data_IF_292747654815
#
_entry.id   IF_292747654815
#
_cell.length_a   1.000
_cell.length_b   1.000
_cell.length_c   1.000
_cell.angle_alpha   90.00
_cell.angle_beta   90.00
_cell.angle_gamma   90.00
#
_symmetry.space_group_name_H-M   'P 1'
#
loop_
_entity.id
_entity.type
_entity.pdbx_description
1 polymer ?
#
# COMPACT_ATOMS: atom_id res chain seq x y z
N UNK A 1 8.07 -3.23 -33.42
CA UNK A 1 7.71 -2.94 -32.60
C UNK A 1 6.91 -3.35 -31.33
N UNK A 2 5.86 -4.48 -31.56
CA UNK A 2 4.95 -4.77 -31.33
C UNK A 2 5.42 -6.45 -30.03
N UNK A 3 6.59 -7.25 -30.12
CA UNK A 3 7.50 -7.88 -29.76
C UNK A 3 8.41 -7.47 -28.85
N UNK A 4 8.72 -6.15 -29.27
CA UNK A 4 9.70 -5.45 -27.78
C UNK A 4 8.78 -4.82 -26.86
N UNK A 5 7.72 -4.75 -26.90
CA UNK A 5 6.92 -4.14 -26.26
C UNK A 5 6.14 -5.40 -25.43
N UNK A 6 5.88 -6.46 -25.48
CA UNK A 6 5.83 -7.87 -25.34
C UNK A 6 6.57 -8.58 -24.47
N UNK A 7 7.90 -8.28 -24.80
CA UNK A 7 9.20 -8.52 -23.49
C UNK A 7 9.02 -7.84 -22.71
N UNK A 8 8.79 -6.49 -22.89
CA UNK A 8 8.93 -5.93 -21.87
C UNK A 8 7.65 -5.98 -20.93
N UNK A 9 6.75 -5.95 -21.62
CA UNK A 9 5.32 -6.34 -20.44
C UNK A 9 5.25 -7.26 -19.65
N UNK A 10 5.76 -7.76 -20.02
CA UNK A 10 6.51 -9.37 -19.11
C UNK A 10 7.49 -9.64 -17.91
N UNK A 11 8.67 -8.51 -18.08
CA UNK A 11 9.24 -8.03 -16.80
C UNK A 11 8.44 -6.91 -15.76
N UNK A 12 7.51 -6.19 -16.25
CA UNK A 12 7.08 -5.19 -15.63
C UNK A 12 5.63 -5.83 -15.09
N UNK A 13 5.22 -7.25 -15.54
CA UNK A 13 4.35 -7.92 -14.53
C UNK A 13 4.97 -8.93 -13.90
N UNK A 14 5.95 -8.68 -13.80
CA UNK A 14 6.95 -9.35 -12.85
C UNK A 14 7.03 -8.92 -11.55
N UNK A 15 7.38 -7.40 -11.91
CA UNK A 15 7.75 -6.37 -11.00
C UNK A 15 6.71 -5.96 -10.25
N UNK A 16 5.42 -5.52 -10.50
CA UNK A 16 3.86 -6.01 -10.68
C UNK A 16 3.79 -6.40 -9.34
N UNK A 17 3.66 -7.88 -9.54
CA UNK A 17 3.09 -8.99 -9.10
C UNK A 17 4.50 -9.06 -7.64
N UNK A 18 5.57 -8.78 -7.76
CA UNK A 18 6.50 -8.61 -6.74
C UNK A 18 6.13 -7.67 -5.43
N UNK A 19 5.87 -6.59 -6.30
CA UNK A 19 5.09 -5.43 -5.96
C UNK A 19 4.24 -5.59 -4.80
N UNK A 20 2.92 -6.20 -5.38
CA UNK A 20 1.77 -6.26 -4.90
C UNK A 20 1.55 -7.34 -3.91
N UNK A 21 2.81 -8.74 -3.88
CA UNK A 21 3.23 -9.34 -2.90
C UNK A 21 3.81 -8.34 -1.62
N UNK A 22 4.36 -7.85 -1.88
CA UNK A 22 5.39 -7.20 -0.95
C UNK A 22 4.58 -6.33 -0.40
N UNK A 23 3.42 -5.54 -0.60
CA UNK A 23 2.86 -4.99 0.02
C UNK A 23 1.53 -5.56 0.36
N UNK A 24 1.25 -6.42 0.36
CA UNK A 24 0.02 -8.45 1.01
C UNK A 24 0.90 -8.51 2.28
N UNK A 25 2.27 -8.81 2.27
CA UNK A 25 2.82 -8.65 3.38
C UNK A 25 3.16 -7.78 4.22
N UNK A 26 3.17 -6.33 3.82
CA UNK A 26 3.75 -5.37 4.62
C UNK A 26 2.17 -5.05 5.72
N UNK A 27 0.88 -4.98 4.89
CA UNK A 27 -0.20 -5.22 5.57
C UNK A 27 -0.80 -6.22 6.43
N UNK A 28 -0.24 -7.25 5.89
CA UNK A 28 -0.68 -8.49 6.98
C UNK A 28 0.70 -8.41 8.44
N UNK A 29 1.72 -7.91 7.86
CA UNK A 29 2.02 -7.29 9.43
C UNK A 29 1.79 -6.57 10.09
N UNK A 30 1.63 -5.50 9.40
CA UNK A 30 0.67 -4.28 10.08
C UNK A 30 -0.28 -4.61 11.12
N UNK A 31 -1.43 -5.67 10.09
CA UNK A 31 -2.77 -6.13 10.64
C UNK A 31 -1.98 -6.73 11.86
N UNK A 32 -1.05 -7.78 11.90
CA UNK A 32 -1.16 -8.86 13.09
C UNK A 32 -0.44 -7.69 14.34
N UNK A 33 0.03 -6.60 14.06
CA UNK A 33 0.61 -5.54 14.98
C UNK A 33 -0.08 -4.82 15.71
N UNK A 34 -1.12 -4.36 15.03
CA UNK A 34 -2.19 -3.84 15.42
C UNK A 34 -3.32 -4.95 16.48
N UNK A 35 -3.38 -5.77 16.10
CA UNK A 35 -4.67 -7.05 16.72
C UNK A 35 -3.46 -6.82 17.81
N UNK A 36 -2.01 -7.45 17.60
CA UNK A 36 -1.57 -7.79 19.06
C UNK A 36 -1.76 -6.42 19.93
N UNK A 37 -1.90 -5.49 19.92
CA UNK A 37 -1.53 -4.05 20.57
C UNK A 37 -2.93 -4.17 21.36
N UNK A 38 -4.07 -3.67 20.27
CA UNK A 38 -5.23 -3.82 20.99
C UNK A 38 -6.48 -4.91 21.64
N UNK A 39 -5.85 -6.50 21.54
CA UNK A 39 -6.13 -7.30 22.35
C UNK A 39 -5.56 -8.22 23.30
N UNK A 40 -5.72 -7.93 24.46
CA UNK A 40 -4.63 -7.92 25.72
C UNK A 40 -5.30 -9.94 25.69
N UNK A 41 -6.74 -9.92 25.58
CA UNK A 41 -7.11 -11.35 26.10
C UNK A 41 -6.94 -12.47 24.68
N UNK A 42 -6.41 -13.20 25.34
CA UNK A 42 -5.61 -14.41 24.01
C UNK A 42 -6.81 -15.11 23.33
N UNK A 43 -7.88 -15.39 23.69
CA UNK A 43 -8.90 -15.69 23.59
C UNK A 43 -9.83 -15.15 22.42
N UNK A 44 -10.08 -13.54 22.77
CA UNK A 44 -10.69 -13.09 21.74
C UNK A 44 -9.55 -12.69 20.58
N UNK A 45 -8.12 -12.63 21.06
CA UNK A 45 -7.33 -12.32 20.26
C UNK A 45 -7.21 -13.29 18.84
N UNK A 46 -6.69 -15.19 19.76
CA UNK A 46 -6.93 -15.87 18.17
C UNK A 46 -8.85 -15.79 17.87
N UNK A 47 -9.81 -15.80 18.35
CA UNK A 47 -10.92 -15.57 17.39
C UNK A 47 -11.16 -13.96 15.75
N UNK A 48 -10.65 -13.24 16.44
CA UNK A 48 -10.35 -11.79 16.10
C UNK A 48 -9.86 -11.95 14.78
N UNK A 49 -8.02 -12.21 15.38
CA UNK A 49 -7.45 -13.01 14.33
C UNK A 49 -7.34 -13.79 13.09
N UNK A 50 -8.16 -14.68 13.59
CA UNK A 50 -8.72 -15.76 12.48
C UNK A 50 -9.84 -15.50 11.34
N UNK A 51 -10.66 -14.35 11.77
CA UNK A 51 -11.36 -13.97 10.80
C UNK A 51 -11.01 -12.99 9.47
N UNK A 52 -9.65 -12.23 10.90
CA UNK A 52 -9.00 -11.05 10.04
C UNK A 52 -8.07 -11.71 8.76
N UNK A 53 -7.58 -12.86 9.49
CA UNK A 53 -6.87 -13.71 8.78
C UNK A 53 -7.22 -14.26 7.12
N UNK A 54 -8.47 -14.73 7.76
CA UNK A 54 -9.46 -14.94 6.48
C UNK A 54 -9.65 -13.67 5.40
N UNK A 55 -10.41 -12.76 5.30
CA UNK A 55 -10.25 -11.64 5.25
C UNK A 55 -9.52 -11.16 4.12
N UNK A 56 -8.31 -11.37 4.94
CA UNK A 56 -6.62 -11.10 3.88
C UNK A 56 -6.58 -11.90 3.32
N UNK A 57 -7.00 -13.15 3.53
CA UNK A 57 -6.83 -14.08 2.41
C UNK A 57 -7.95 -14.38 1.13
N UNK A 58 -8.88 -13.73 1.41
CA UNK A 58 -9.52 -13.48 0.44
C UNK A 58 -9.81 -12.23 -0.34
N UNK A 59 -8.96 -11.27 -0.07
CA UNK A 59 -8.51 -9.94 -0.64
C UNK A 59 -7.67 -10.65 -1.36
N UNK A 60 -6.45 -11.38 -1.14
CA UNK A 60 -5.48 -11.48 -1.73
C UNK A 60 -6.22 -12.56 -2.93
N UNK A 61 -7.09 -13.22 -2.71
CA UNK A 61 -7.16 -14.17 -4.11
C UNK A 61 -7.86 -13.00 -4.82
N UNK A 62 -8.86 -12.10 -4.70
CA UNK A 62 -8.85 -11.25 -5.60
C UNK A 62 -7.93 -10.36 -6.22
N UNK A 63 -7.21 -10.29 -5.85
CA UNK A 63 -6.12 -9.13 -6.09
C UNK A 63 -4.95 -10.46 -7.59
N UNK A 64 -4.84 -11.42 -7.03
CA UNK A 64 -4.37 -12.34 -7.99
C UNK A 64 -5.24 -12.37 -9.14
N UNK A 65 -6.30 -12.73 -8.85
CA UNK A 65 -7.60 -12.97 -10.07
C UNK A 65 -7.46 -12.04 -10.98
N UNK A 66 -7.55 -10.68 -10.18
CA UNK A 66 -7.44 -9.15 -10.55
C UNK A 66 -5.74 -8.77 -12.01
N UNK A 67 -5.08 -9.28 -11.20
CA UNK A 67 -3.61 -9.46 -11.91
C UNK A 67 -3.56 -10.32 -13.16
N UNK A 68 -4.25 -11.58 -12.80
CA UNK A 68 -4.33 -11.87 -13.97
C UNK A 68 -5.28 -12.18 -15.48
N UNK A 69 -6.11 -11.42 -14.91
CA UNK A 69 -7.17 -10.68 -16.01
C UNK A 69 -6.35 -9.56 -16.77
N UNK A 70 -5.69 -9.03 -15.66
CA UNK A 70 -5.06 -7.34 -16.01
C UNK A 70 -3.76 -7.90 -17.27
N UNK A 71 -3.42 -9.09 -17.03
CA UNK A 71 -1.87 -9.70 -17.72
C UNK A 71 -2.49 -10.10 -19.13
N UNK A 72 -3.84 -10.71 -18.73
CA UNK A 72 -4.30 -11.33 -19.94
C UNK A 72 -4.88 -9.97 -21.10
N UNK A 73 -5.12 -8.82 -20.32
CA UNK A 73 -5.76 -7.63 -21.31
C UNK A 73 -4.68 -7.23 -22.18
N UNK A 74 -3.20 -7.00 -21.72
CA UNK A 74 -2.14 -6.71 -21.97
C UNK A 74 -1.51 -7.23 -22.72
N UNK A 75 -1.93 -8.80 -23.12
CA UNK A 75 -1.70 -9.86 -24.00
C UNK A 75 -2.07 -9.20 -25.52
N UNK A 76 -3.22 -8.70 -25.28
CA UNK A 76 -4.17 -7.83 -26.15
C UNK A 76 -3.49 -6.55 -27.22
N UNK A 77 -3.67 -6.40 -28.53
CA UNK A 77 -2.82 -5.56 -29.20
C UNK A 77 -2.67 -4.44 -28.38
N UNK A 78 -1.81 -3.24 -28.03
CA UNK A 78 -2.09 -2.02 -27.58
C UNK A 78 -2.71 -1.27 -28.48
N UNK A 79 -4.08 -1.09 -28.27
CA UNK A 79 -4.80 0.02 -28.82
C UNK A 79 -4.40 1.39 -27.91
N UNK A 80 -3.30 1.84 -28.35
CA UNK A 80 -2.82 3.34 -27.42
C UNK A 80 -3.88 4.33 -28.06
N UNK A 81 -4.68 4.46 -27.21
CA UNK A 81 -5.67 5.97 -27.12
C UNK A 81 -4.80 7.26 -26.38
N UNK A 82 -4.18 6.86 -26.04
CA UNK A 82 -3.33 7.79 -24.47
C UNK A 82 -2.18 8.42 -25.58
N UNK A 83 -2.89 10.01 -26.01
CA UNK A 83 -2.16 11.08 -26.32
C UNK A 83 -0.96 11.30 -26.17
N UNK A 84 -0.49 11.12 -24.74
CA UNK A 84 1.02 11.22 -24.16
C UNK A 84 1.92 10.21 -25.03
N UNK A 85 1.49 9.03 -26.01
CA UNK A 85 2.40 8.27 -27.03
C UNK A 85 2.58 9.35 -28.07
N UNK A 86 1.89 10.09 -28.47
CA UNK A 86 1.76 11.08 -29.63
C UNK A 86 2.60 12.15 -29.26
N UNK A 87 2.31 12.94 -28.28
CA UNK A 87 3.10 13.81 -27.45
C UNK A 87 4.37 13.58 -27.24
N UNK A 88 5.16 12.57 -26.51
CA UNK A 88 6.30 12.43 -25.96
C UNK A 88 6.76 11.93 -26.91
N UNK A 89 6.36 11.53 -28.02
CA UNK A 89 7.18 10.97 -29.09
C UNK A 89 7.73 12.07 -30.05
N UNK A 90 6.90 13.01 -30.18
CA UNK A 90 6.70 14.33 -30.53
C UNK A 90 8.16 15.30 -30.13
N UNK A 91 7.73 14.99 -28.38
CA UNK A 91 9.06 16.16 -28.20
C UNK A 91 9.92 15.14 -27.71
N UNK A 92 9.75 13.87 -27.80
CA UNK A 92 11.65 13.41 -28.08
C UNK A 92 12.33 13.35 -29.18
N UNK A 93 11.37 13.34 -29.90
CA UNK A 93 12.24 13.58 -31.49
C UNK A 93 12.23 15.01 -31.66
N UNK A 94 11.50 15.93 -31.41
CA UNK A 94 11.89 16.98 -31.21
C UNK A 94 13.26 17.78 -30.97
N UNK A 95 13.21 17.19 -29.04
CA UNK A 95 14.15 17.44 -28.86
C UNK A 95 15.11 16.69 -29.04
N UNK A 96 15.76 15.72 -30.00
CA UNK A 96 16.63 14.77 -30.18
C UNK A 96 16.90 15.42 -31.14
N UNK A 97 16.03 15.90 -32.64
CA UNK A 97 16.40 16.36 -33.62
C UNK A 97 17.45 18.30 -33.26
N UNK A 98 16.78 19.13 -32.41
CA UNK A 98 16.95 19.89 -31.79
C UNK A 98 18.71 20.08 -31.30
N UNK A 99 18.97 18.75 -30.65
CA UNK A 99 20.09 18.42 -29.81
C UNK A 99 21.20 17.65 -30.91
N UNK A 100 20.70 16.92 -32.21
CA UNK A 100 21.23 16.71 -33.23
C UNK A 100 21.90 18.11 -33.93
N UNK A 101 20.84 18.78 -33.93
CA UNK A 101 20.97 20.14 -35.36
C UNK A 101 22.34 20.82 -34.73
N UNK A 102 21.76 21.06 -32.66
CA UNK A 102 22.91 21.66 -32.29
C UNK A 102 24.70 21.09 -31.92
N UNK A 103 24.33 19.68 -32.35
CA UNK A 103 25.89 19.27 -32.13
C UNK A 103 26.87 19.23 -33.78
N UNK A 104 25.70 19.18 -34.60
CA UNK A 104 26.31 19.87 -36.37
C UNK A 104 26.88 20.76 -36.35
N UNK A 105 26.26 21.95 -35.69
CA UNK A 105 26.66 23.33 -35.82
C UNK A 105 27.77 23.46 -35.08
N UNK A 106 27.77 23.07 -33.89
CA UNK A 106 28.77 23.00 -33.14
C UNK A 106 30.60 22.34 -33.30
N UNK A 107 30.20 20.92 -34.39
CA UNK A 107 31.13 20.24 -35.24
C UNK A 107 31.87 20.88 -36.65
N UNK A 108 30.80 21.66 -36.90
CA UNK A 108 30.93 22.93 -38.72
C UNK A 108 31.32 24.23 -37.75
N UNK A 109 31.99 25.03 -36.50
CA UNK A 109 32.54 25.84 -36.32
C UNK A 109 31.55 27.10 -36.35
N UNK A 110 30.32 27.07 -36.85
CA UNK A 110 29.42 28.12 -37.12
C UNK A 110 28.98 28.76 -35.77
N UNK A 111 29.25 29.91 -35.46
CA UNK A 111 28.83 30.80 -34.14
C UNK A 111 27.23 31.30 -34.77
N UNK A 112 26.22 31.25 -33.88
CA UNK A 112 25.03 31.49 -33.93
C UNK A 112 24.69 32.99 -34.41
N UNK A 113 25.63 33.93 -34.48
CA UNK A 113 25.43 35.49 -34.93
C UNK A 113 25.88 35.95 -35.84
N UNK A 114 26.51 34.72 -36.91
CA UNK A 114 26.70 35.15 -38.01
C UNK A 114 25.85 34.98 -39.30
N UNK A 115 24.57 34.86 -38.71
CA UNK A 115 23.57 35.01 -39.66
C UNK A 115 22.78 35.80 -40.26
N UNK A 116 23.78 36.95 -40.23
CA UNK A 116 23.96 38.26 -41.56
C UNK A 116 25.09 37.98 -42.39
N UNK A 117 24.44 37.15 -43.33
CA UNK A 117 25.86 37.12 -44.15
C UNK A 117 26.61 36.46 -45.07
N UNK A 118 25.85 35.64 -45.87
CA UNK A 118 26.72 35.08 -46.75
C UNK A 118 27.60 33.67 -46.68
N UNK A 119 27.41 32.94 -46.19
CA UNK A 119 27.94 31.56 -46.28
C UNK A 119 27.70 30.43 -45.87
N UNK A 120 26.19 30.45 -45.85
CA UNK A 120 25.52 29.00 -46.57
C UNK A 120 25.58 28.69 -47.60
N UNK A 121 26.33 28.30 -48.78
CA UNK A 121 26.81 27.45 -49.81
C UNK A 121 27.55 26.55 -49.93
N UNK A 122 27.66 25.86 -48.50
CA UNK A 122 28.50 24.45 -49.30
C UNK A 122 28.42 23.70 -47.98
N UNK A 123 27.16 23.43 -47.29
CA UNK A 123 26.11 22.05 -46.52
C UNK A 123 25.75 21.36 -47.33
N UNK A 124 26.40 20.59 -47.98
CA UNK A 124 25.80 19.44 -48.83
C UNK A 124 24.47 19.08 -47.86
N UNK A 125 23.35 18.93 -48.16
CA UNK A 125 22.48 18.47 -47.42
C UNK A 125 22.59 16.59 -47.11
N UNK A 126 22.96 16.18 -48.25
CA UNK A 126 23.73 14.81 -47.53
C UNK A 126 24.41 14.53 -46.42
N UNK A 127 25.47 15.65 -45.52
CA UNK A 127 26.16 15.70 -44.75
C UNK A 127 25.18 15.42 -43.48
N UNK A 128 24.46 16.63 -43.47
CA UNK A 128 23.55 16.38 -42.86
C UNK A 128 22.83 15.52 -42.10
N UNK A 129 21.77 15.00 -43.70
CA UNK A 129 20.93 13.69 -43.31
C UNK A 129 21.91 12.93 -43.25
N UNK A 130 23.00 12.49 -43.44
CA UNK A 130 23.97 11.36 -42.61
C UNK A 130 24.41 11.27 -41.21
N UNK A 131 24.39 12.58 -41.10
CA UNK A 131 24.77 12.66 -39.49
C UNK A 131 23.19 12.26 -38.83
N UNK A 132 22.36 12.61 -39.41
CA UNK A 132 20.54 12.87 -38.75
C UNK A 132 20.29 11.07 -38.58
N UNK A 133 20.87 10.48 -39.89
CA UNK A 133 20.63 8.83 -39.88
C UNK A 133 21.48 8.19 -39.05
N UNK A 134 22.60 8.77 -38.16
CA UNK A 134 23.19 7.99 -37.36
C UNK A 134 22.89 8.28 -36.35
N UNK A 135 22.06 9.02 -35.55
CA UNK A 135 22.02 8.92 -34.37
C UNK A 135 20.82 8.98 -34.05
N UNK A 136 19.57 8.41 -35.05
CA UNK A 136 17.66 8.09 -34.76
C UNK A 136 18.24 6.73 -34.27
N UNK A 137 19.40 5.77 -34.12
CA UNK A 137 19.34 4.51 -33.74
C UNK A 137 19.08 4.37 -32.18
N UNK A 138 19.39 5.51 -31.42
CA UNK A 138 19.55 5.20 -30.03
C UNK A 138 19.24 6.53 -29.54
N UNK A 139 17.60 6.56 -29.55
CA UNK A 139 16.84 7.26 -28.43
C UNK A 139 15.94 6.19 -27.67
N UNK A 140 17.02 5.57 -26.83
CA UNK A 140 15.98 4.44 -26.21
C UNK A 140 15.64 5.48 -24.26
N UNK A 141 15.45 6.72 -24.37
CA UNK A 141 13.93 7.76 -23.60
C UNK A 141 12.83 7.65 -23.86
N UNK A 142 12.18 6.84 -25.23
CA UNK A 142 11.09 6.86 -25.42
C UNK A 142 10.64 5.41 -24.79
N UNK A 143 11.35 4.65 -24.27
CA UNK A 143 10.56 3.98 -22.78
C UNK A 143 10.10 4.07 -21.75
N UNK A 144 10.01 5.73 -21.55
CA UNK A 144 8.83 6.02 -19.96
C UNK A 144 7.96 6.19 -20.24
N UNK A 145 7.20 6.17 -21.70
CA UNK A 145 5.91 6.56 -21.79
C UNK A 145 4.74 5.41 -21.41
N UNK A 146 5.00 4.07 -21.42
CA UNK A 146 4.39 2.96 -21.18
C UNK A 146 4.00 2.58 -19.51
N UNK A 147 5.20 3.05 -18.69
CA UNK A 147 5.90 2.73 -17.64
C UNK A 147 4.46 3.23 -16.66
N UNK A 148 4.43 4.86 -16.80
CA UNK A 148 3.83 5.48 -15.99
C UNK A 148 2.29 5.11 -15.64
N UNK A 149 1.84 5.00 -16.90
CA UNK A 149 0.37 4.38 -16.85
C UNK A 149 -0.11 2.63 -16.47
N UNK A 150 1.15 1.91 -16.37
CA UNK A 150 1.08 1.06 -15.80
C UNK A 150 1.19 0.83 -14.27
N UNK A 151 2.43 1.47 -13.89
CA UNK A 151 2.76 1.85 -12.35
C UNK A 151 1.06 2.19 -11.82
N UNK A 152 0.75 3.40 -12.34
CA UNK A 152 -0.47 3.95 -11.57
C UNK A 152 -1.34 3.21 -11.81
N UNK A 153 -1.82 2.63 -12.82
CA UNK A 153 -2.95 1.51 -12.76
C UNK A 153 -3.04 0.21 -11.73
N UNK A 154 -1.56 -0.56 -11.02
CA UNK A 154 -0.77 -1.47 -10.22
C UNK A 154 -1.19 -0.58 -9.15
N UNK A 155 -1.35 0.87 -8.64
CA UNK A 155 -1.07 1.13 -7.65
C UNK A 155 -2.87 1.49 -7.74
N UNK A 156 -3.45 2.23 -8.31
CA UNK A 156 -4.65 2.69 -7.84
C UNK A 156 -5.91 1.66 -8.32
N UNK A 157 -5.59 0.68 -9.14
CA UNK A 157 -6.80 -0.35 -9.48
C UNK A 157 -6.43 -2.01 -8.58
N UNK A 158 -5.44 -2.08 -8.22
CA UNK A 158 -4.78 -2.79 -7.37
C UNK A 158 -4.65 -2.82 -6.07
N UNK A 159 -3.63 -2.33 -5.75
CA UNK A 159 -3.67 -1.79 -4.25
C UNK A 159 -4.40 -0.93 -3.42
N UNK A 160 -4.87 0.54 -3.83
CA UNK A 160 -5.81 1.20 -3.49
C UNK A 160 -6.79 0.57 -3.40
N UNK A 161 -7.10 0.12 -4.23
CA UNK A 161 -8.84 -0.67 -4.52
C UNK A 161 -9.09 -1.35 -3.88
N UNK A 162 -8.07 -2.86 -3.97
CA UNK A 162 -8.66 -3.95 -3.19
C UNK A 162 -7.79 -4.32 -2.21
N UNK A 163 -6.45 -3.64 -1.64
CA UNK A 163 -5.72 -4.06 -0.69
C UNK A 163 -6.35 -2.62 0.57
N UNK A 164 -5.84 -1.65 0.26
CA UNK A 164 -6.33 -0.14 1.23
C UNK A 164 -7.77 -0.49 1.80
N UNK A 165 -8.85 -0.14 0.59
CA UNK A 165 -9.73 0.15 0.45
C UNK A 165 -10.45 -0.75 1.43
N UNK A 166 -10.52 -1.82 1.53
CA UNK A 166 -10.92 -2.77 2.41
C UNK A 166 -10.62 -3.47 3.40
N UNK A 167 -9.11 -2.50 3.97
CA UNK A 167 -8.21 -2.81 5.28
C UNK A 167 -9.53 -1.87 6.28
N UNK A 168 -9.93 -1.29 6.48
CA UNK A 168 -10.89 -0.43 7.31
C UNK A 168 -11.77 -0.99 8.13
N UNK A 169 -12.23 -1.78 6.76
CA UNK A 169 -14.11 -2.58 6.69
C UNK A 169 -13.53 -3.97 7.61
N UNK A 170 -12.14 -4.09 7.89
CA UNK A 170 -11.37 -5.62 8.47
C UNK A 170 -11.47 -4.97 10.19
N UNK A 171 -11.62 -3.94 10.44
CA UNK A 171 -11.68 -3.50 11.97
C UNK A 171 -13.30 -3.09 12.32
N UNK A 172 -14.14 -3.22 10.98
CA UNK A 172 -15.75 -2.85 11.65
C UNK A 172 -16.22 -3.80 11.91
N UNK A 173 -17.39 -3.50 12.96
CA UNK A 173 -18.28 -3.88 14.24
C UNK A 173 -19.15 -5.01 13.12
N UNK A 174 -18.88 -4.33 11.93
CA UNK A 174 -20.33 -5.36 11.28
C UNK A 174 -18.95 -7.09 11.09
N UNK A 175 -18.00 -7.47 11.02
CA UNK A 175 -17.31 -8.61 11.35
C UNK A 175 -17.94 -9.32 11.87
N UNK A 176 -18.53 -8.81 13.33
CA UNK A 176 -19.02 -9.70 14.58
C UNK A 176 -20.62 -10.30 14.05
N UNK A 177 -21.27 -9.37 13.44
CA UNK A 177 -22.72 -9.88 12.73
C UNK A 177 -22.30 -11.15 11.74
N UNK A 178 -21.34 -11.73 11.01
CA UNK A 178 -20.92 -12.64 10.32
C UNK A 178 -20.10 -14.28 11.22
N UNK A 179 -20.27 -13.47 12.56
CA UNK A 179 -19.76 -14.57 13.42
C UNK A 179 -20.80 -15.52 13.76
N UNK A 180 -20.76 -16.83 13.59
CA UNK A 180 -21.39 -17.95 14.06
C UNK A 180 -21.86 -17.52 15.44
N UNK A 181 -22.94 -18.63 16.50
CA UNK A 181 -23.10 -18.23 18.17
C UNK A 181 -21.75 -18.81 18.06
N UNK A 182 -21.07 -20.10 17.69
CA UNK A 182 -19.97 -20.76 18.56
C UNK A 182 -18.75 -19.61 18.60
N UNK A 183 -18.92 -19.02 17.87
CA UNK A 183 -17.33 -18.05 17.41
C UNK A 183 -17.62 -16.95 18.54
N UNK A 184 -19.17 -16.10 18.62
CA UNK A 184 -19.00 -15.60 19.65
C UNK A 184 -19.05 -15.63 20.86
N UNK A 185 -19.24 -17.56 21.11
CA UNK A 185 -19.63 -18.03 22.77
C UNK A 185 -17.91 -18.21 23.22
N UNK A 186 -17.34 -18.32 22.12
CA UNK A 186 -15.53 -18.28 22.13
C UNK A 186 -14.98 -16.72 22.69
N UNK A 187 -15.54 -16.35 21.85
CA UNK A 187 -14.92 -14.44 22.68
C UNK A 187 -15.71 -14.32 24.11
N UNK A 188 -17.22 -14.88 24.09
CA UNK A 188 -17.47 -14.52 25.25
C UNK A 188 -17.14 -15.34 26.50
N UNK A 189 -16.41 -16.52 26.00
CA UNK A 189 -15.83 -17.29 27.25
C UNK A 189 -15.23 -16.98 28.10
N UNK A 190 -14.82 -16.29 29.48
CA UNK A 190 -13.75 -15.81 30.02
C UNK A 190 -13.10 -17.07 30.13
N UNK A 191 -11.36 -17.07 29.80
CA UNK A 191 -10.40 -17.99 30.45
C UNK A 191 -10.48 -18.44 31.61
N UNK A 192 -10.09 -19.92 31.42
CA UNK A 192 -10.17 -20.54 33.05
C UNK A 192 -9.26 -19.97 34.27
N UNK A 193 -7.91 -19.33 33.85
CA UNK A 193 -7.38 -17.99 34.54
C UNK A 193 -7.83 -16.83 34.69
N UNK A 194 -8.61 -16.29 33.87
CA UNK A 194 -9.46 -14.95 34.38
C UNK A 194 -10.53 -15.15 35.78
N UNK A 195 -11.20 -16.51 35.03
CA UNK A 195 -12.39 -17.04 35.88
C UNK A 195 -11.81 -17.13 37.34
N UNK A 196 -10.59 -17.62 37.64
CA UNK A 196 -9.75 -17.68 38.94
C UNK A 196 -9.91 -16.87 39.46
N UNK A 197 -8.89 -16.06 39.01
CA UNK A 197 -8.24 -14.66 38.78
C UNK A 197 -9.72 -13.47 39.76
N UNK A 198 -10.55 -13.99 38.98
CA UNK A 198 -11.46 -12.78 39.11
C UNK A 198 -12.76 -12.92 40.83
N UNK A 199 -12.52 -14.78 40.64
CA UNK A 199 -12.49 -15.65 41.79
C UNK A 199 -12.12 -14.70 43.41
N UNK A 200 -11.00 -14.81 43.19
CA UNK A 200 -9.85 -14.67 43.89
C UNK A 200 -9.92 -13.00 44.84
N UNK A 201 -10.41 -12.11 43.56
CA UNK A 201 -9.90 -11.21 43.64
C UNK A 201 -11.19 -10.52 44.49
N UNK A 202 -12.63 -11.08 44.04
CA UNK A 202 -13.61 -10.78 44.59
C UNK A 202 -13.53 -10.99 46.59
N UNK A 203 -13.43 -12.59 46.54
CA UNK A 203 -13.27 -12.78 47.59
C UNK A 203 -12.24 -11.92 48.58
N UNK A 204 -11.03 -11.76 48.09
CA UNK A 204 -10.21 -10.14 49.06
C UNK A 204 -11.03 -9.14 48.80
N UNK A 205 -11.27 -8.82 47.89
CA UNK A 205 -12.61 -7.64 47.97
C UNK A 205 -13.56 -7.37 48.84
N UNK A 206 -14.65 -8.63 49.15
CA UNK A 206 -15.29 -8.98 50.21
C UNK A 206 -14.61 -9.21 51.36
N UNK A 207 -13.32 -9.77 51.49
CA UNK A 207 -13.01 -9.33 53.38
C UNK A 207 -12.38 -8.25 53.73
N UNK A 208 -11.62 -7.50 52.63
CA UNK A 208 -11.28 -5.88 52.67
C UNK A 208 -12.54 -5.31 53.18
N UNK A 209 -13.99 -5.36 52.57
CA UNK A 209 -14.86 -4.72 52.52
C UNK A 209 -15.59 -5.23 54.62
N UNK A 210 -15.67 -6.44 54.69
CA UNK A 210 -15.99 -7.06 55.90
C UNK A 210 -14.76 -6.46 56.95
N UNK A 211 -13.56 -6.03 56.28
CA UNK A 211 -12.99 -5.90 58.07
C UNK A 211 -13.29 -4.20 57.53
N UNK A 212 -13.23 -3.93 57.01
CA UNK A 212 -13.42 -2.30 56.91
C UNK A 212 -14.83 -1.78 57.76
N UNK A 213 -15.57 -2.74 58.00
CA UNK A 213 -17.42 -2.30 58.08
C UNK A 213 -16.86 -2.65 59.71
N UNK A 214 -16.05 -3.55 60.14
CA UNK A 214 -16.03 -3.90 61.81
C UNK A 214 -14.82 -2.82 62.52
N UNK A 215 -14.30 -1.93 61.09
CA UNK A 215 -13.60 -1.11 62.03
C UNK A 215 -14.17 -0.07 62.16
N UNK A 216 -14.95 0.07 61.20
CA UNK A 216 -16.09 1.62 61.17
C UNK A 216 -17.10 1.23 62.99
N UNK A 217 -17.32 0.13 62.88
CA UNK A 217 -18.10 -0.46 63.84
C UNK A 217 -17.12 -0.26 65.39
N UNK A 218 -16.12 -0.34 65.08
CA UNK A 218 -15.52 -0.01 66.59
C UNK A 218 -15.30 1.44 66.64
N UNK A 219 -14.83 1.99 65.66
CA UNK A 219 -14.84 3.50 65.88
C UNK A 219 -15.86 4.48 66.28
N UNK A 220 -16.65 3.56 65.50
CA UNK A 220 -18.55 4.33 66.40
C UNK A 220 -18.41 3.91 67.76
N UNK A 221 -17.98 3.02 68.18
CA UNK A 221 -18.47 2.50 69.56
C UNK A 221 -17.52 2.97 70.54
N UNK A 222 -16.63 3.55 70.21
CA UNK A 222 -15.49 4.24 70.90
C UNK A 222 -15.39 5.49 71.46
N UNK A 223 -15.90 6.19 70.16
CA UNK A 223 -16.66 7.65 70.45
C UNK A 223 -17.98 7.59 71.25
N UNK A 224 -18.73 6.37 71.31
CA UNK A 224 -19.46 6.28 72.12
C UNK A 224 -19.17 6.28 73.44
N UNK A 225 -18.30 5.78 73.92
CA UNK A 225 -18.04 5.49 75.26
C UNK A 225 -16.74 6.87 75.46
N UNK A 226 -16.74 7.45 75.01
CA UNK A 226 -15.84 8.99 75.51
C UNK A 226 -16.63 10.09 75.42
N UNK A 227 -18.25 9.61 74.88
CA UNK A 227 -19.22 10.36 75.08
C UNK A 227 -19.47 10.52 76.61
N UNK A 228 -19.89 9.17 76.91
CA UNK A 228 -20.16 8.20 78.04
C UNK A 228 -19.45 8.71 79.51
N UNK A 229 -18.14 8.92 79.25
CA UNK A 229 -17.10 8.91 80.35
C UNK A 229 -17.19 10.58 80.70
N UNK A 230 -17.14 11.48 80.03
CA UNK A 230 -17.53 13.13 80.08
C UNK A 230 -18.65 13.57 80.72
N UNK A 231 -19.91 12.43 80.47
CA UNK A 231 -20.83 13.01 80.92
C UNK A 231 -20.98 12.66 82.45
#
# INVERSE_FOLDING_TARGET
>A
MTELFHQRSVLWQRIATEHVEHVQDTIGTFVKKAIAHLLVEEQVFAVVKEGIDRALQESRTRVEEKMMRFCADEQHQPITYNHCHTDNVQKSQLDSTHKTIERAMEKVNVDPDDLEGTAVGNMSAETLVAAIRQDIVVNMDEQASGLKPLVDNVCTQVIERHLLRNLPDLFSPKIFAMYTDEELERIAMESPGMVVKRKQLREQLANLKAGLEDLRKYIRAAVKVEDEVQA
#
